data_IF_963957239076
#
_entry.id   IF_963957239076
#
_cell.length_a   1.000
_cell.length_b   1.000
_cell.length_c   1.000
_cell.angle_alpha   90.00
_cell.angle_beta   90.00
_cell.angle_gamma   90.00
#
_symmetry.space_group_name_H-M   'P 1'
#
loop_
_entity.id
_entity.type
_entity.pdbx_description
1 polymer ?
#
# COMPACT_ATOMS: atom_id res chain seq x y z
N UNK A 1 -2.41 11.38 -4.96
CA UNK A 1 -3.51 11.27 -4.11
C UNK A 1 -4.66 10.83 -4.61
N UNK A 2 -5.28 9.71 -4.77
CA UNK A 2 -6.68 9.66 -5.50
C UNK A 2 -7.73 9.97 -5.26
N UNK A 3 -8.03 10.41 -3.70
CA UNK A 3 -8.90 11.00 -3.37
C UNK A 3 -8.99 12.76 -3.89
N UNK A 4 -7.95 13.18 -4.09
CA UNK A 4 -7.78 14.36 -4.98
C UNK A 4 -8.67 14.49 -6.26
N UNK A 5 -8.64 12.90 -6.96
CA UNK A 5 -9.31 12.99 -8.29
C UNK A 5 -10.69 12.88 -8.26
N UNK A 6 -10.60 11.52 -6.75
CA UNK A 6 -12.19 11.15 -6.78
C UNK A 6 -13.26 12.25 -6.27
N UNK A 7 -12.95 13.50 -5.67
CA UNK A 7 -13.94 14.45 -5.33
C UNK A 7 -14.21 14.65 -6.62
N UNK A 8 -14.12 14.56 -7.95
CA UNK A 8 -14.63 14.72 -9.36
C UNK A 8 -15.47 14.26 -9.79
N UNK A 9 -15.72 13.31 -9.38
CA UNK A 9 -16.50 11.59 -9.71
C UNK A 9 -15.55 10.96 -11.14
N UNK A 10 -16.70 10.83 -11.46
CA UNK A 10 -16.22 9.49 -12.86
C UNK A 10 -14.90 10.60 -13.67
N UNK A 11 -15.19 11.66 -13.70
CA UNK A 11 -14.55 12.74 -14.65
C UNK A 11 -13.03 12.71 -14.25
N UNK A 12 -13.25 12.80 -12.66
CA UNK A 12 -11.87 12.88 -12.09
C UNK A 12 -11.10 11.54 -11.90
N UNK A 13 -11.35 10.31 -12.03
CA UNK A 13 -11.15 9.09 -12.21
C UNK A 13 -10.59 8.67 -13.59
N UNK A 14 -11.10 9.37 -14.56
CA UNK A 14 -10.38 9.42 -16.21
C UNK A 14 -9.32 10.23 -15.82
N UNK A 15 -9.30 11.49 -15.08
CA UNK A 15 -8.34 12.30 -15.32
C UNK A 15 -7.29 11.71 -14.20
N UNK A 16 -7.37 10.82 -13.54
CA UNK A 16 -6.38 10.16 -12.47
C UNK A 16 -5.35 9.05 -14.04
N UNK A 17 -6.59 8.69 -14.30
CA UNK A 17 -5.72 7.17 -15.12
C UNK A 17 -4.96 7.91 -16.44
N UNK A 18 -5.12 8.91 -16.72
CA UNK A 18 -4.47 9.25 -18.06
C UNK A 18 -3.18 10.58 -17.55
N UNK A 19 -3.27 10.50 -16.02
CA UNK A 19 -1.98 11.09 -15.13
C UNK A 19 -1.44 10.01 -15.49
N UNK A 20 -1.83 8.57 -14.51
CA UNK A 20 -0.83 7.21 -14.70
C UNK A 20 -0.12 6.78 -15.86
N UNK A 21 -1.13 6.78 -16.84
CA UNK A 21 -0.82 6.94 -18.11
C UNK A 21 0.60 7.99 -18.68
N UNK A 22 0.20 8.68 -18.48
CA UNK A 22 1.06 9.82 -18.87
C UNK A 22 2.22 10.09 -17.74
N UNK A 23 2.76 9.42 -16.61
CA UNK A 23 3.51 9.65 -15.85
C UNK A 23 4.38 7.94 -16.24
N UNK A 24 3.75 7.31 -16.45
CA UNK A 24 4.74 5.43 -17.21
C UNK A 24 5.21 6.34 -18.18
N UNK A 25 4.27 6.88 -19.34
CA UNK A 25 5.12 7.44 -20.24
C UNK A 25 6.54 7.89 -20.52
N UNK A 26 7.04 8.52 -19.56
CA UNK A 26 8.18 9.10 -19.12
C UNK A 26 8.89 8.32 -18.18
N UNK A 27 8.56 7.21 -17.94
CA UNK A 27 9.15 6.27 -17.34
C UNK A 27 9.51 6.39 -15.63
N UNK A 28 8.28 6.94 -15.31
CA UNK A 28 8.18 7.07 -14.28
C UNK A 28 7.71 6.12 -13.01
N UNK A 29 7.94 5.81 -11.74
CA UNK A 29 7.31 4.94 -10.93
C UNK A 29 6.08 5.56 -10.42
N UNK A 30 5.00 5.06 -10.34
CA UNK A 30 3.79 5.37 -9.62
C UNK A 30 3.23 4.80 -8.53
N UNK A 31 2.81 5.55 -7.46
CA UNK A 31 3.17 5.24 -6.04
C UNK A 31 1.53 5.70 -5.90
N UNK A 32 0.23 4.70 -6.28
CA UNK A 32 -1.07 5.58 -5.85
C UNK A 32 -1.55 5.02 -4.58
N UNK A 33 -1.48 6.32 -3.93
CA UNK A 33 -2.26 6.58 -2.69
C UNK A 33 -3.20 6.89 -2.35
N UNK A 34 -4.01 5.70 -2.23
CA UNK A 34 -5.14 5.39 -2.25
C UNK A 34 -5.82 4.71 -0.88
N UNK A 35 -5.25 4.40 0.11
CA UNK A 35 -5.30 3.82 1.54
C UNK A 35 -6.35 2.86 1.44
N UNK A 36 -6.76 2.01 0.53
CA UNK A 36 -7.92 1.00 0.70
C UNK A 36 -7.67 0.28 1.55
N UNK A 37 -8.78 -0.19 2.01
CA UNK A 37 -8.91 -1.52 3.17
C UNK A 37 -9.86 -1.97 3.47
N UNK A 38 -10.77 -3.32 2.73
CA UNK A 38 -11.53 -4.10 2.93
C UNK A 38 -11.14 -5.43 3.30
N UNK A 39 -12.07 -6.60 3.21
CA UNK A 39 -12.08 -8.35 2.72
C UNK A 39 -12.14 -8.49 1.86
N UNK A 40 -11.57 -10.20 1.60
CA UNK A 40 -12.23 -11.11 0.90
C UNK A 40 -12.26 -10.81 -0.97
N UNK A 41 -13.27 -11.22 -1.29
CA UNK A 41 -13.61 -9.89 -3.00
C UNK A 41 -13.47 -9.34 -3.11
N UNK A 42 -13.73 -7.84 -1.91
CA UNK A 42 -13.93 -6.62 -2.31
C UNK A 42 -12.38 -6.37 -2.21
N UNK A 43 -11.56 -6.53 -0.79
CA UNK A 43 -10.18 -6.23 -1.25
C UNK A 43 -9.68 -6.41 -2.23
N UNK A 44 -9.66 -7.81 -3.29
CA UNK A 44 -9.28 -8.84 -4.37
C UNK A 44 -9.29 -7.40 -5.34
N UNK A 45 -10.94 -7.03 -5.49
CA UNK A 45 -11.59 -6.09 -6.62
C UNK A 45 -10.56 -4.89 -6.53
N UNK A 46 -10.42 -4.27 -5.29
CA UNK A 46 -9.60 -2.91 -5.27
C UNK A 46 -8.31 -3.53 -5.61
N UNK A 47 -7.54 -4.58 -5.32
CA UNK A 47 -6.03 -4.98 -6.44
C UNK A 47 -5.99 -5.43 -7.90
N UNK A 48 -7.09 -5.80 -7.76
CA UNK A 48 -7.32 -5.80 -9.36
C UNK A 48 -7.19 -4.08 -9.78
N UNK A 49 -8.34 -3.23 -9.03
CA UNK A 49 -8.38 -2.42 -10.10
C UNK A 49 -7.24 -1.57 -9.88
N UNK A 50 -6.34 -1.17 -8.83
CA UNK A 50 -5.18 -0.24 -9.13
C UNK A 50 -3.76 -1.56 -9.77
N UNK A 51 -3.92 -2.48 -9.18
CA UNK A 51 -2.33 -3.26 -9.54
C UNK A 51 -2.30 -4.27 -10.50
N UNK A 52 -3.76 -4.62 -10.98
CA UNK A 52 -4.14 -5.80 -11.97
C UNK A 52 -4.72 -5.65 -12.93
N UNK A 53 -5.08 -6.22 -13.28
CA UNK A 53 -5.99 -7.08 -14.65
C UNK A 53 -7.20 -7.27 -14.55
N UNK A 54 -8.02 -6.79 -15.26
CA UNK A 54 -9.96 -7.26 -15.02
C UNK A 54 -9.86 -7.91 -16.38
N UNK A 55 -11.03 -9.09 -16.15
CA UNK A 55 -11.27 -9.90 -17.45
C UNK A 55 -12.40 -9.62 -17.59
N UNK A 56 -12.80 -9.52 -18.79
CA UNK A 56 -14.12 -9.04 -19.02
C UNK A 56 -14.31 -9.54 -20.65
N UNK A 57 -15.22 -11.50 -20.84
CA UNK A 57 -15.53 -11.98 -21.55
C UNK A 57 -13.97 -12.82 -21.85
N UNK A 58 -13.87 -12.56 -23.05
CA UNK A 58 -12.08 -12.67 -23.58
C UNK A 58 -11.01 -11.83 -23.87
N UNK A 59 -11.03 -10.27 -23.16
CA UNK A 59 -10.44 -9.36 -23.20
C UNK A 59 -10.10 -9.18 -21.42
N UNK A 60 -8.91 -8.20 -21.81
CA UNK A 60 -8.32 -8.28 -20.74
C UNK A 60 -8.07 -6.61 -20.63
N UNK A 61 -8.63 -6.31 -19.49
CA UNK A 61 -8.04 -4.58 -19.42
C UNK A 61 -6.80 -4.65 -18.08
N UNK A 62 -6.16 -3.46 -17.94
CA UNK A 62 -5.25 -2.79 -16.83
C UNK A 62 -6.12 -1.80 -16.14
N UNK A 63 -6.98 -1.85 -15.58
CA UNK A 63 -7.60 0.01 -15.27
C UNK A 63 -6.73 0.93 -14.87
N UNK A 64 -5.58 0.62 -13.67
CA UNK A 64 -5.23 2.16 -13.22
C UNK A 64 -3.82 2.25 -13.36
N UNK A 65 -3.00 0.84 -13.69
CA UNK A 65 -1.46 -0.20 -13.42
C UNK A 65 -1.04 0.84 -12.56
N UNK A 66 -0.78 1.50 -11.45
CA UNK A 66 -0.13 1.84 -10.50
C UNK A 66 0.82 0.89 -10.34
N UNK A 67 2.50 1.50 -9.75
CA UNK A 67 3.56 0.08 -9.66
C UNK A 67 3.54 -0.06 -7.57
N UNK A 68 3.05 0.75 -7.49
CA UNK A 68 2.71 0.51 -5.65
C UNK A 68 1.25 1.40 -5.53
N UNK A 69 0.50 0.36 -4.21
CA UNK A 69 -0.46 1.10 -3.84
C UNK A 69 -0.39 1.60 -1.99
N UNK A 70 -1.00 2.05 -1.60
CA UNK A 70 -0.75 2.49 -0.36
C UNK A 70 -2.41 1.47 0.40
N UNK A 71 -2.12 1.22 1.21
CA UNK A 71 -2.85 0.06 2.22
C UNK A 71 -3.37 0.03 3.14
N UNK A 72 -4.61 -0.03 4.02
CA UNK A 72 -4.68 0.26 5.18
C UNK A 72 -4.62 -1.21 6.08
N UNK A 73 -4.01 -1.70 7.07
CA UNK A 73 -3.73 -2.97 7.42
C UNK A 73 -5.40 -3.42 8.56
N UNK A 74 -6.23 -2.25 8.87
CA UNK A 74 -6.58 -3.12 10.26
C UNK A 74 -7.60 -3.96 10.12
N UNK A 75 -7.78 -4.04 9.00
CA UNK A 75 -8.59 -5.76 9.04
C UNK A 75 -7.70 -6.97 8.78
N UNK A 76 -6.72 -6.81 9.03
CA UNK A 76 -5.53 -8.00 9.12
C UNK A 76 -5.17 -8.45 7.83
N UNK A 77 -4.70 -9.66 8.02
CA UNK A 77 -4.60 -10.06 6.83
C UNK A 77 -5.45 -10.53 5.85
N UNK A 78 -6.45 -10.54 6.87
CA UNK A 78 -7.74 -10.63 4.99
C UNK A 78 -7.84 -9.56 4.39
N UNK A 79 -7.51 -8.30 4.67
CA UNK A 79 -7.67 -7.11 4.17
C UNK A 79 -6.46 -7.11 2.86
N UNK A 80 -5.37 -7.85 3.55
CA UNK A 80 -3.94 -7.39 2.78
C UNK A 80 -3.73 -8.28 1.85
N UNK A 81 -3.72 -9.78 2.14
CA UNK A 81 -3.47 -11.09 1.15
C UNK A 81 -3.97 -10.57 0.21
N UNK A 82 -5.27 -10.34 -0.34
CA UNK A 82 -5.81 -10.06 -1.63
C UNK A 82 -5.03 -9.01 -2.96
N UNK A 83 -4.07 -8.28 -1.90
CA UNK A 83 -3.32 -7.12 -2.64
C UNK A 83 -1.83 -7.74 -3.02
N UNK A 84 -1.57 -8.46 -1.92
CA UNK A 84 -0.30 -9.06 -1.92
C UNK A 84 -0.37 -10.45 -3.20
N UNK A 85 -1.34 -11.00 -3.12
CA UNK A 85 -1.82 -11.62 -4.30
C UNK A 85 -1.74 -10.99 -5.65
N UNK A 86 -1.69 -9.70 -5.95
CA UNK A 86 -2.20 -9.22 -7.05
C UNK A 86 -0.69 -8.74 -7.40
N UNK A 87 -0.02 -8.46 -6.24
CA UNK A 87 1.56 -7.57 -6.40
C UNK A 87 2.46 -9.00 -6.82
N UNK A 88 2.17 -10.37 -6.41
CA UNK A 88 2.83 -11.63 -7.09
C UNK A 88 2.30 -11.64 -8.46
N UNK A 89 1.35 -11.73 -9.00
CA UNK A 89 0.78 -12.35 -10.52
C UNK A 89 1.83 -11.08 -11.30
N UNK A 90 1.52 -9.92 -10.83
CA UNK A 90 1.29 -8.61 -11.77
C UNK A 90 2.86 -8.09 -11.22
N UNK A 91 4.04 -8.45 -10.60
CA UNK A 91 5.20 -7.37 -9.74
C UNK A 91 5.49 -6.09 -9.85
N UNK A 92 4.39 -5.74 -8.69
CA UNK A 92 3.52 -5.04 -8.26
C UNK A 92 4.12 -4.77 -6.39
N UNK A 93 3.21 -3.78 -6.27
CA UNK A 93 4.22 -3.81 -4.47
C UNK A 93 2.98 -2.78 -3.44
N UNK A 94 3.33 -3.06 -2.52
CA UNK A 94 2.75 -2.20 -1.77
C UNK A 94 3.52 -1.48 -0.58
N UNK A 95 2.50 -0.69 -0.13
CA UNK A 95 3.33 0.73 0.67
C UNK A 95 1.69 0.68 2.20
N UNK A 96 2.31 -0.10 2.88
CA UNK A 96 1.20 -0.61 4.07
C UNK A 96 1.31 0.65 5.21
N UNK A 97 -0.21 1.41 6.10
CA UNK A 97 0.03 2.12 7.01
C UNK A 97 0.85 1.41 8.12
N UNK A 98 1.85 1.89 8.90
CA UNK A 98 2.36 1.93 9.88
C UNK A 98 2.09 2.98 10.92
N UNK A 99 3.02 3.78 10.53
CA UNK A 99 3.28 4.96 11.46
C UNK A 99 3.24 6.64 10.50
N UNK A 100 1.73 6.81 10.93
CA UNK A 100 1.35 8.17 10.18
C UNK A 100 1.70 9.16 10.89
N UNK A 101 1.59 10.44 9.73
CA UNK A 101 2.36 11.71 10.88
C UNK A 101 1.11 12.31 10.94
N UNK A 102 -0.08 12.33 10.90
CA UNK A 102 -1.29 13.13 11.44
C UNK A 102 -0.88 13.26 13.01
N UNK A 103 -1.41 14.10 13.41
CA UNK A 103 -1.56 14.46 15.03
C UNK A 103 -2.62 13.59 15.64
N UNK A 104 -3.12 12.66 15.25
CA UNK A 104 -4.17 12.43 15.98
C UNK A 104 -3.79 10.88 15.38
N UNK A 105 -2.33 10.37 15.00
CA UNK A 105 -2.04 8.64 15.29
C UNK A 105 -1.54 8.01 16.34
N UNK A 106 -1.79 8.96 17.36
CA UNK A 106 -1.27 8.23 18.77
C UNK A 106 -2.18 7.84 19.83
N UNK A 107 -3.89 8.33 18.68
CA UNK A 107 -4.82 7.41 19.10
C UNK A 107 -4.72 6.13 19.52
N UNK A 108 -4.65 5.44 18.25
CA UNK A 108 -4.50 4.10 17.58
C UNK A 108 -2.72 3.52 17.91
N UNK A 109 -2.13 4.41 17.14
CA UNK A 109 -1.21 3.58 16.36
C UNK A 109 0.06 3.60 17.63
N UNK A 110 0.00 4.64 18.93
CA UNK A 110 0.83 4.42 20.47
C UNK A 110 -0.02 4.11 21.27
N UNK A 111 -0.37 3.16 20.98
CA UNK A 111 -1.22 2.04 22.13
C UNK A 111 -0.77 1.47 22.65
N UNK A 112 -0.19 0.61 23.95
CA UNK A 112 0.61 -0.44 23.98
C UNK A 112 -0.45 -2.00 24.01
N UNK A 113 -0.04 -3.04 23.69
CA UNK A 113 -0.28 -4.09 23.58
C UNK A 113 0.41 -5.12 24.01
N UNK A 114 0.16 -5.44 24.67
CA UNK A 114 1.39 -6.35 25.82
C UNK A 114 3.06 -5.40 25.84
N UNK A 115 2.67 -4.36 26.31
CA UNK A 115 3.79 -3.32 26.73
C UNK A 115 4.44 -2.68 25.80
N UNK A 116 3.88 -3.24 23.68
CA UNK A 116 4.57 -3.03 22.56
C UNK A 116 4.23 -1.74 21.93
N UNK A 117 4.20 -0.68 21.55
CA UNK A 117 2.82 -0.28 20.38
C UNK A 117 2.34 -0.80 19.43
N UNK A 118 1.49 -0.19 19.12
CA UNK A 118 0.69 -1.14 18.35
C UNK A 118 1.27 -0.91 16.88
N UNK A 119 2.25 0.24 16.45
CA UNK A 119 2.95 0.49 14.84
C UNK A 119 3.91 -0.24 14.78
N UNK A 120 4.58 -0.70 15.78
CA UNK A 120 5.40 -1.74 15.90
C UNK A 120 4.93 -3.21 15.57
N UNK A 121 3.43 -3.34 16.15
CA UNK A 121 3.10 -4.71 16.02
C UNK A 121 2.34 -4.90 14.27
N UNK A 122 2.39 -3.97 13.95
CA UNK A 122 1.85 -3.72 12.52
C UNK A 122 2.92 -3.86 11.64
N UNK A 123 4.18 -3.51 11.74
CA UNK A 123 5.28 -3.03 11.22
C UNK A 123 6.17 -4.65 11.14
N UNK A 124 5.95 -5.62 12.06
CA UNK A 124 6.04 -7.06 12.12
C UNK A 124 5.31 -7.85 11.29
N UNK A 125 4.24 -7.37 11.06
CA UNK A 125 3.30 -7.86 10.08
C UNK A 125 3.75 -7.54 8.92
N UNK A 126 4.29 -6.00 8.59
CA UNK A 126 4.32 -5.73 7.40
C UNK A 126 5.81 -7.05 6.59
N UNK A 127 6.81 -7.24 7.59
CA UNK A 127 7.47 -7.87 7.64
C UNK A 127 7.65 -9.41 7.46
N UNK A 128 6.68 -10.04 7.67
CA UNK A 128 5.75 -11.68 7.74
C UNK A 128 5.73 -11.20 6.41
N UNK A 129 4.24 -10.56 6.13
CA UNK A 129 3.76 -10.61 4.64
C UNK A 129 4.46 -10.35 3.33
N UNK A 130 5.56 -9.62 3.60
CA UNK A 130 6.21 -9.37 2.90
C UNK A 130 7.70 -10.27 2.27
N UNK A 131 7.61 -11.48 3.02
CA UNK A 131 8.82 -12.51 3.49
C UNK A 131 9.09 -13.55 2.33
N UNK A 132 8.00 -13.29 1.61
CA UNK A 132 7.86 -13.95 0.06
C UNK A 132 7.81 -13.16 -1.20
N UNK A 133 8.09 -11.75 -0.84
CA UNK A 133 7.90 -11.05 -2.15
C UNK A 133 9.22 -9.98 -2.37
N UNK A 134 9.92 -10.66 -1.65
CA UNK A 134 11.49 -10.14 -2.20
C UNK A 134 11.85 -9.84 -3.60
N UNK A 135 12.64 -8.36 -3.65
CA UNK A 135 13.11 -8.55 -5.31
C UNK A 135 15.13 -8.35 -4.63
N UNK A 136 15.79 -8.14 -5.06
CA UNK A 136 17.24 -7.80 -4.92
C UNK A 136 17.52 -8.14 -3.64
N UNK A 137 17.39 -7.05 -3.09
CA UNK A 137 17.90 -6.59 -1.03
C UNK A 137 16.63 -5.96 -0.64
N UNK A 138 15.27 -5.55 -0.73
CA UNK A 138 14.09 -5.22 -0.23
C UNK A 138 12.94 -6.24 -0.80
N UNK A 139 11.82 -6.26 0.14
CA UNK A 139 10.38 -6.40 -0.18
C UNK A 139 10.20 -5.73 -0.64
N UNK A 140 9.29 -5.60 -1.93
CA UNK A 140 7.91 -5.18 -2.78
C UNK A 140 6.76 -4.92 -1.43
N UNK A 141 6.87 -5.28 -0.32
CA UNK A 141 5.73 -5.05 0.73
C UNK A 141 6.49 -4.16 1.87
N UNK A 142 5.90 -2.68 1.87
CA UNK A 142 6.94 -1.88 2.37
C UNK A 142 5.94 -1.17 3.01
N UNK A 143 6.11 -0.32 3.89
CA UNK A 143 5.44 0.30 5.02
C UNK A 143 5.61 2.16 4.66
N UNK A 144 4.08 2.64 5.16
CA UNK A 144 4.33 3.93 5.25
C UNK A 144 4.40 4.61 6.62
N UNK A 145 5.93 5.26 6.88
CA UNK A 145 6.48 5.51 8.46
C UNK A 145 6.24 7.19 7.99
N UNK A 146 6.04 8.04 8.58
CA UNK A 146 5.99 9.12 7.97
C UNK A 146 7.00 10.32 8.81
N UNK A 147 7.43 11.54 8.08
CA UNK A 147 8.63 12.06 8.99
C UNK A 147 8.71 12.66 9.63
N UNK A 148 7.75 12.92 11.19
CA UNK A 148 7.51 13.31 11.75
C UNK A 148 7.78 13.03 13.31
N UNK A 149 8.55 11.54 13.33
CA UNK A 149 8.55 10.61 14.17
C UNK A 149 9.72 10.09 13.66
N UNK A 150 11.14 10.99 13.67
CA UNK A 150 12.37 9.84 13.25
C UNK A 150 12.89 8.62 14.46
N UNK A 151 12.56 8.65 15.81
CA UNK A 151 13.12 7.72 16.17
C UNK A 151 12.28 6.50 16.27
N UNK A 152 10.84 6.40 15.63
CA UNK A 152 10.07 5.32 15.66
C UNK A 152 10.14 4.80 14.32
N UNK A 153 10.92 5.90 13.15
CA UNK A 153 11.38 4.99 11.92
C UNK A 153 12.84 4.66 12.15
N UNK A 154 13.54 4.80 12.92
CA UNK A 154 15.06 3.79 13.57
C UNK A 154 14.49 2.84 14.00
N UNK A 155 13.16 2.42 15.27
CA UNK A 155 12.95 1.56 15.52
C UNK A 155 12.04 0.43 14.78
N UNK A 156 11.38 1.40 13.75
CA UNK A 156 10.50 0.28 12.74
C UNK A 156 11.76 -0.52 11.40
N UNK A 157 13.04 -0.02 11.04
CA UNK A 157 14.05 -0.13 10.36
C UNK A 157 14.20 -1.22 10.82
N UNK A 158 14.49 -1.61 12.25
CA UNK A 158 15.29 -2.81 12.82
C UNK A 158 14.14 -4.11 13.13
N UNK A 159 12.61 -3.40 13.28
CA UNK A 159 11.40 -4.45 12.73
C UNK A 159 11.37 -4.84 11.11
N UNK A 160 11.65 -4.32 10.66
CA UNK A 160 11.54 -3.76 8.96
C UNK A 160 12.94 -4.00 8.31
N UNK A 161 13.67 -4.57 8.72
CA UNK A 161 15.33 -4.56 8.15
C UNK A 161 14.89 -4.21 6.72
N UNK A 162 14.17 -5.62 5.69
CA UNK A 162 13.88 -5.22 4.37
C UNK A 162 12.92 -5.12 3.52
N UNK A 163 12.21 -4.03 4.26
CA UNK A 163 11.15 -3.76 3.83
C UNK A 163 11.14 -2.26 3.00
N UNK A 164 11.20 -1.35 1.69
CA UNK A 164 10.85 -0.21 1.82
C UNK A 164 10.31 0.69 2.39
N UNK A 165 10.60 2.25 3.26
CA UNK A 165 10.25 2.50 3.51
C UNK A 165 9.39 3.75 3.06
N UNK A 166 8.32 4.35 2.88
CA UNK A 166 7.52 5.36 2.25
C UNK A 166 7.54 6.49 3.37
N UNK A 167 8.21 7.57 3.12
CA UNK A 167 8.33 8.56 3.93
C UNK A 167 7.82 9.75 3.36
N UNK A 168 6.44 10.17 4.25
CA UNK A 168 5.80 11.24 3.22
C UNK A 168 6.02 12.38 4.63
#
# INVERSE_FOLDING_TARGET
QVAMYEQFGVEGLKAFKKTCDYAKSKGLVIIGDIKRGDIGSTSAAYAVGHLGRVQVGSKSYVPFDEDFATVNPYLGSDGVKPFIEVCKEEKKGLFILVKTSNPSSGEFQDRLIDGRPLYELVGEKVAEWGADCMGDDYSYIGAVVGATYPEMGKVLRKVMPKSYILVP
#
